data_IF_962783573982
#
_entry.id   IF_962783573982
#
_cell.length_a   1.000
_cell.length_b   1.000
_cell.length_c   1.000
_cell.angle_alpha   90.00
_cell.angle_beta   90.00
_cell.angle_gamma   90.00
#
_symmetry.space_group_name_H-M   'P 1'
#
loop_
_entity.id
_entity.type
_entity.pdbx_description
1 polymer ?
#
# COMPACT_ATOMS: atom_id res chain seq x y z
N UNK A 1 56.91 33.90 7.94
CA UNK A 1 55.75 33.59 8.21
C UNK A 1 54.54 34.53 7.42
N UNK A 2 54.39 34.41 6.41
CA UNK A 2 53.11 33.61 6.30
C UNK A 2 52.75 33.09 5.13
N UNK A 3 52.09 32.08 4.85
CA UNK A 3 51.76 30.53 3.46
C UNK A 3 50.64 31.11 3.22
N UNK A 4 50.60 31.43 1.92
CA UNK A 4 48.64 31.14 1.28
C UNK A 4 49.06 30.85 -0.45
N UNK A 5 49.48 29.09 -0.63
CA UNK A 5 48.82 28.44 -0.95
C UNK A 5 47.95 28.93 -2.38
N UNK A 6 48.04 27.86 -3.48
CA UNK A 6 47.35 27.68 -4.42
C UNK A 6 45.63 28.07 -4.76
N UNK A 7 45.64 28.87 -5.38
CA UNK A 7 44.03 28.83 -5.94
C UNK A 7 43.71 28.40 -7.71
N UNK A 8 44.37 27.36 -7.98
CA UNK A 8 44.29 26.31 -9.49
C UNK A 8 42.29 27.36 -9.35
N UNK A 9 42.48 28.29 -10.11
CA UNK A 9 41.00 28.30 -10.85
C UNK A 9 41.19 28.25 -12.42
N UNK A 10 40.59 27.11 -13.05
CA UNK A 10 40.75 26.94 -14.08
C UNK A 10 39.17 27.49 -14.75
N UNK A 11 39.38 28.70 -15.08
CA UNK A 11 38.09 29.33 -16.13
C UNK A 11 37.78 28.53 -16.92
N UNK A 12 36.72 28.11 -17.40
CA UNK A 12 36.09 27.30 -18.33
C UNK A 12 36.02 28.44 -19.41
N UNK A 13 36.61 28.32 -20.85
CA UNK A 13 36.13 29.47 -21.05
C UNK A 13 34.43 29.51 -21.76
N UNK A 14 33.96 30.75 -21.50
CA UNK A 14 32.45 30.65 -22.03
C UNK A 14 32.27 30.65 -23.33
N UNK A 15 32.11 30.03 -23.70
CA UNK A 15 32.17 29.65 -25.48
C UNK A 15 30.60 29.78 -25.84
N UNK A 16 30.23 31.07 -25.55
CA UNK A 16 29.17 31.62 -26.19
C UNK A 16 29.57 33.24 -26.74
N UNK A 17 30.18 32.72 -27.77
CA UNK A 17 30.47 33.84 -28.75
C UNK A 17 30.17 33.41 -29.84
N UNK A 18 29.22 33.61 -31.38
CA UNK A 18 29.52 33.08 -32.74
C UNK A 18 31.26 32.73 -33.21
N UNK A 19 31.42 31.93 -33.52
CA UNK A 19 32.30 31.31 -34.12
C UNK A 19 32.62 32.16 -35.84
N UNK A 20 34.07 33.29 -35.88
CA UNK A 20 33.74 33.71 -36.97
C UNK A 20 33.21 33.20 -38.18
N UNK A 21 32.57 33.62 -38.90
CA UNK A 21 31.64 32.64 -40.17
C UNK A 21 30.85 32.14 -39.89
N UNK A 22 30.21 31.56 -39.02
CA UNK A 22 29.27 30.90 -38.21
C UNK A 22 27.77 31.46 -38.73
N UNK A 23 27.06 30.78 -39.78
CA UNK A 23 25.53 31.39 -39.53
C UNK A 23 25.19 31.09 -38.32
N UNK A 24 24.21 31.94 -37.75
CA UNK A 24 23.30 31.55 -36.35
C UNK A 24 22.71 30.45 -36.52
N UNK A 25 23.08 29.38 -35.22
CA UNK A 25 22.52 28.05 -34.99
C UNK A 25 20.94 28.89 -34.76
N UNK A 26 20.05 28.51 -35.77
CA UNK A 26 18.55 28.39 -35.21
C UNK A 26 18.27 27.46 -35.03
N UNK A 27 18.09 26.97 -33.92
CA UNK A 27 17.48 25.41 -33.65
C UNK A 27 16.35 25.70 -34.91
N UNK A 28 16.26 24.20 -34.81
CA UNK A 28 14.74 24.11 -36.05
C UNK A 28 13.73 24.30 -35.22
N UNK A 29 12.44 24.63 -35.83
CA UNK A 29 11.20 24.50 -34.90
C UNK A 29 11.39 22.99 -34.65
N UNK A 30 10.62 22.77 -33.42
CA UNK A 30 10.38 21.31 -32.84
C UNK A 30 8.71 21.09 -33.32
N UNK A 31 9.07 20.69 -34.46
CA UNK A 31 7.31 20.29 -35.25
C UNK A 31 6.88 19.20 -34.19
N UNK A 32 6.34 19.13 -32.93
CA UNK A 32 5.42 17.67 -32.77
C UNK A 32 5.37 17.05 -33.28
N UNK A 33 5.95 16.26 -33.31
CA UNK A 33 5.95 14.82 -34.33
C UNK A 33 4.77 13.85 -33.75
N UNK A 34 3.43 14.25 -33.60
CA UNK A 34 2.24 13.53 -32.90
C UNK A 34 2.77 12.19 -33.55
N UNK A 35 2.85 11.11 -32.15
CA UNK A 35 2.63 9.70 -32.04
C UNK A 35 1.66 9.11 -32.82
N UNK A 36 1.84 8.22 -33.68
CA UNK A 36 0.54 7.24 -34.19
C UNK A 36 -0.54 7.02 -33.26
N UNK A 37 -1.82 7.32 -33.66
CA UNK A 37 -3.03 6.96 -32.63
C UNK A 37 -2.84 5.80 -32.16
N UNK A 38 -2.12 4.65 -32.25
CA UNK A 38 -1.43 3.27 -31.60
C UNK A 38 -0.87 3.62 -30.71
N UNK A 39 0.53 4.12 -30.81
CA UNK A 39 1.04 4.81 -29.99
C UNK A 39 0.86 4.71 -28.16
N UNK A 40 -0.56 5.84 -28.20
CA UNK A 40 -0.82 6.43 -27.01
C UNK A 40 -1.70 5.06 -26.19
N UNK A 41 -2.48 4.51 -26.80
CA UNK A 41 -3.20 3.35 -26.67
C UNK A 41 -2.83 2.07 -26.19
N UNK A 42 -0.76 2.37 -27.10
CA UNK A 42 -0.09 1.12 -26.12
C UNK A 42 0.45 1.42 -24.74
N UNK A 43 0.54 2.51 -25.09
CA UNK A 43 1.67 3.33 -23.44
C UNK A 43 0.53 3.02 -22.90
N UNK A 44 -0.63 3.82 -22.98
CA UNK A 44 -1.35 3.44 -21.69
C UNK A 44 -1.77 2.52 -21.43
N UNK A 45 -2.09 1.41 -22.32
CA UNK A 45 -2.08 0.33 -21.75
C UNK A 45 -0.89 -0.30 -20.63
N UNK A 46 0.33 -0.07 -21.56
CA UNK A 46 1.13 -0.65 -20.21
C UNK A 46 1.37 0.13 -19.10
N UNK A 47 0.91 1.44 -19.10
CA UNK A 47 1.12 1.63 -18.13
C UNK A 47 -0.08 1.89 -16.52
N UNK A 48 -1.62 1.34 -17.53
CA UNK A 48 -2.41 0.58 -16.54
C UNK A 48 -2.36 -0.67 -15.82
N UNK A 49 -1.81 -1.50 -17.11
CA UNK A 49 -1.67 -2.82 -16.22
C UNK A 49 -0.95 -3.02 -14.88
N UNK A 50 -0.41 -2.77 -14.57
CA UNK A 50 0.88 -2.97 -12.79
C UNK A 50 -0.48 -2.89 -12.09
N UNK A 51 -1.43 -1.43 -12.59
CA UNK A 51 -2.28 -0.72 -11.26
C UNK A 51 -3.16 -2.17 -11.37
N UNK A 52 -3.85 -2.46 -12.73
CA UNK A 52 -4.85 -3.81 -12.77
C UNK A 52 -4.98 -4.68 -11.51
N UNK A 53 -3.49 -5.44 -12.00
CA UNK A 53 -2.59 -6.18 -11.13
C UNK A 53 -2.46 -5.98 -9.65
N UNK A 54 -2.16 -4.99 -9.30
CA UNK A 54 -1.56 -4.50 -7.95
C UNK A 54 -3.25 -4.56 -7.07
N UNK A 55 -4.18 -3.72 -8.06
CA UNK A 55 -5.62 -3.82 -7.13
C UNK A 55 -6.36 -5.40 -6.77
N UNK A 56 -5.87 -6.01 -7.95
CA UNK A 56 -6.28 -7.41 -7.64
C UNK A 56 -5.96 -8.10 -6.29
N UNK A 57 -4.51 -7.99 -6.51
CA UNK A 57 -3.68 -8.71 -5.18
C UNK A 57 -3.95 -7.87 -3.92
N UNK A 58 -4.14 -6.90 -3.99
CA UNK A 58 -4.54 -5.84 -2.76
C UNK A 58 -5.82 -6.15 -2.51
N UNK A 59 -6.89 -6.16 -3.18
CA UNK A 59 -8.11 -6.58 -2.97
C UNK A 59 -8.59 -8.04 -2.54
N UNK A 60 -7.68 -9.04 -2.92
CA UNK A 60 -7.37 -10.73 -2.17
C UNK A 60 -6.98 -10.34 -0.40
N UNK A 61 -5.78 -9.58 -0.43
CA UNK A 61 -5.53 -9.08 1.13
C UNK A 61 -6.83 -8.39 1.43
N UNK A 62 -7.47 -7.43 1.15
CA UNK A 62 -8.61 -6.76 2.17
C UNK A 62 -9.50 -7.80 2.26
N UNK A 63 -9.93 -8.91 0.86
CA UNK A 63 -11.23 -9.59 1.14
C UNK A 63 -10.41 -11.07 2.49
N UNK A 64 -9.27 -11.42 2.66
CA UNK A 64 -8.70 -12.13 3.85
C UNK A 64 -9.15 -11.45 4.49
N UNK A 65 -8.86 -10.31 5.12
CA UNK A 65 -8.95 -9.64 6.17
C UNK A 65 -10.25 -9.37 6.92
N UNK A 66 -11.34 -8.91 5.82
CA UNK A 66 -12.71 -8.61 5.89
C UNK A 66 -13.11 -10.36 6.41
N UNK A 67 -12.77 -11.18 5.73
CA UNK A 67 -13.24 -12.83 5.93
C UNK A 67 -12.42 -13.30 7.82
N UNK A 68 -11.65 -13.04 8.16
CA UNK A 68 -10.83 -13.17 9.88
C UNK A 68 -11.49 -12.96 10.35
N UNK A 69 -12.45 -14.50 10.79
CA UNK A 69 -13.02 -14.53 12.07
C UNK A 69 -12.41 -13.82 13.21
N UNK A 70 -11.02 -14.12 13.39
CA UNK A 70 -10.01 -13.29 14.55
C UNK A 70 -10.07 -12.48 14.73
N UNK A 71 -9.64 -11.18 13.89
CA UNK A 71 -9.80 -9.39 14.00
C UNK A 71 -11.36 -9.10 13.23
N UNK A 72 -12.27 -9.72 13.07
CA UNK A 72 -13.75 -8.93 12.30
C UNK A 72 -13.27 -8.36 11.26
N UNK A 73 -12.04 -7.98 10.48
CA UNK A 73 -11.85 -7.26 9.34
C UNK A 73 -11.18 -5.67 9.85
N UNK A 74 -10.84 -5.67 11.24
CA UNK A 74 -10.00 -4.81 11.60
C UNK A 74 -8.39 -4.36 11.73
N UNK A 75 -7.92 -6.17 11.11
CA UNK A 75 -6.78 -5.90 11.10
C UNK A 75 -5.83 -5.82 12.45
N UNK A 76 -6.86 -5.83 13.01
CA UNK A 76 -5.70 -5.73 14.81
C UNK A 76 -6.29 -6.73 15.67
N UNK A 77 -5.52 -6.87 16.71
CA UNK A 77 -6.06 -7.87 18.05
C UNK A 77 -5.16 -7.15 19.59
N UNK A 78 -6.21 -7.37 20.37
CA UNK A 78 -5.42 -6.88 22.19
C UNK A 78 -4.28 -7.48 21.89
N UNK A 79 -3.08 -7.00 22.03
CA UNK A 79 -1.65 -7.68 22.65
C UNK A 79 -1.94 -8.39 24.11
N UNK A 80 -1.47 -9.35 23.80
CA UNK A 80 -1.06 -10.27 24.98
C UNK A 80 -0.48 -9.60 25.76
N UNK A 81 0.63 -9.02 25.79
CA UNK A 81 1.04 -8.34 26.69
C UNK A 81 0.96 -6.63 27.38
N UNK A 82 -0.20 -6.43 26.80
CA UNK A 82 -0.51 -5.32 27.59
C UNK A 82 -1.65 -4.95 26.73
N UNK A 83 -2.61 -5.04 28.19
CA UNK A 83 -3.86 -4.97 27.73
C UNK A 83 -5.04 -3.75 26.51
N UNK A 84 -4.08 -2.91 26.72
CA UNK A 84 -4.61 -1.68 25.67
C UNK A 84 -3.86 -1.47 24.29
N UNK A 85 -3.11 -1.97 24.50
CA UNK A 85 -2.00 -2.08 23.22
C UNK A 85 -2.81 -3.11 21.67
N UNK A 86 -3.50 -2.35 21.02
CA UNK A 86 -3.75 -2.93 19.61
C UNK A 86 -2.41 -3.56 18.64
N UNK A 87 -2.08 -4.86 18.19
CA UNK A 87 -1.16 -5.41 17.27
C UNK A 87 -1.70 -5.82 15.73
N UNK A 88 -0.64 -5.98 15.01
CA UNK A 88 -1.66 -6.49 13.93
C UNK A 88 -2.11 -7.77 14.06
N UNK A 89 -3.10 -8.36 13.76
CA UNK A 89 -3.53 -9.71 13.40
C UNK A 89 -2.71 -10.55 13.06
N UNK A 90 -2.60 -11.86 13.71
CA UNK A 90 -1.12 -12.79 13.47
C UNK A 90 -1.89 -13.74 12.00
N UNK A 91 -2.98 -14.24 12.24
CA UNK A 91 -3.71 -15.03 11.32
C UNK A 91 -3.95 -14.46 10.00
N UNK A 92 -4.31 -13.39 9.92
CA UNK A 92 -4.97 -12.24 8.54
C UNK A 92 -3.68 -11.93 8.09
N UNK A 93 -2.50 -11.45 9.03
CA UNK A 93 -1.46 -10.62 8.91
C UNK A 93 -1.77 -9.12 8.85
N UNK A 94 -2.92 -8.69 9.33
CA UNK A 94 -3.17 -7.66 9.74
C UNK A 94 -2.53 -6.04 8.26
N UNK A 95 -3.35 -6.74 7.15
CA UNK A 95 -2.96 -5.51 6.11
C UNK A 95 -3.16 -4.44 6.07
N UNK A 96 -4.19 -3.62 6.72
CA UNK A 96 -5.10 -2.49 6.99
C UNK A 96 -5.32 -2.71 8.55
N UNK A 97 -4.47 -1.79 9.63
CA UNK A 97 -4.82 -1.91 10.76
C UNK A 97 -5.99 -0.04 10.38
N UNK A 98 -7.30 -0.67 10.54
CA UNK A 98 -8.31 0.19 9.87
C UNK A 98 -9.10 0.62 11.07
N UNK A 99 -8.92 1.89 11.66
CA UNK A 99 -9.62 2.05 13.27
C UNK A 99 -10.02 3.39 12.88
N UNK A 100 -9.88 4.38 12.02
CA UNK A 100 -10.45 5.60 11.77
C UNK A 100 -9.65 6.25 10.51
N UNK A 101 -10.04 7.44 9.61
CA UNK A 101 -9.19 7.94 8.42
C UNK A 101 -8.51 8.43 8.92
N UNK A 102 -8.66 9.27 10.07
CA UNK A 102 -7.40 10.03 11.22
C UNK A 102 -6.24 9.49 11.32
N UNK A 103 -6.49 8.15 11.94
CA UNK A 103 -5.33 7.04 12.48
C UNK A 103 -4.79 6.66 11.66
N UNK A 104 -5.38 6.68 10.11
CA UNK A 104 -4.71 5.91 9.21
C UNK A 104 -3.82 6.50 8.62
N UNK A 105 -4.23 8.07 8.13
CA UNK A 105 -3.35 9.55 7.98
C UNK A 105 -2.39 9.56 8.71
N UNK A 106 -2.50 9.87 10.64
CA UNK A 106 -1.66 9.55 11.16
C UNK A 106 -0.68 8.03 11.19
N UNK A 107 -0.76 7.39 11.02
CA UNK A 107 -0.29 6.10 11.32
C UNK A 107 0.89 6.45 11.19
N UNK A 108 1.85 7.04 10.49
CA UNK A 108 3.52 7.76 10.28
C UNK A 108 3.62 8.30 11.69
N UNK A 109 3.08 8.72 12.78
CA UNK A 109 3.47 9.68 13.54
C UNK A 109 4.28 8.42 14.42
N UNK A 110 4.98 8.93 15.36
CA UNK A 110 5.43 8.06 16.49
C UNK A 110 5.33 7.77 17.41
N UNK A 111 5.37 6.72 17.61
CA UNK A 111 4.55 5.86 18.57
C UNK A 111 2.75 5.31 18.69
N UNK A 112 2.90 5.49 17.47
CA UNK A 112 1.68 5.06 16.82
C UNK A 112 1.38 3.22 16.46
N UNK A 113 0.48 2.61 16.52
CA UNK A 113 0.36 1.28 15.97
C UNK A 113 -0.32 1.16 14.44
N UNK A 114 0.77 1.62 13.77
CA UNK A 114 0.21 2.72 12.36
C UNK A 114 0.81 1.83 11.16
N UNK A 115 0.62 2.19 10.14
CA UNK A 115 0.93 0.91 8.70
C UNK A 115 2.35 0.87 8.49
N UNK A 116 3.60 1.49 9.32
CA UNK A 116 4.85 1.49 9.16
C UNK A 116 5.78 0.27 10.03
N UNK A 117 5.06 -1.32 10.37
CA UNK A 117 5.48 -2.04 10.68
C UNK A 117 5.82 -3.39 9.47
N UNK A 118 6.61 -4.21 9.78
CA UNK A 118 6.99 -5.51 8.68
C UNK A 118 4.99 -5.37 8.68
N UNK A 119 4.95 -6.48 7.53
CA UNK A 119 3.93 -6.70 6.90
C UNK A 119 4.03 -8.42 6.68
N UNK A 120 2.80 -8.93 7.93
CA UNK A 120 2.87 -10.21 7.85
C UNK A 120 1.99 -10.94 6.83
N UNK A 121 2.53 -12.26 6.24
CA UNK A 121 1.91 -12.83 5.53
C UNK A 121 0.66 -13.10 6.36
N UNK A 122 -0.38 -13.62 6.28
CA UNK A 122 -1.64 -14.58 6.34
C UNK A 122 -0.62 -15.75 6.82
N UNK A 123 -0.85 -16.36 7.61
CA UNK A 123 -0.83 -18.03 7.99
C UNK A 123 -1.37 -18.98 7.05
N UNK A 124 0.00 -19.61 6.31
CA UNK A 124 -0.02 -20.79 5.99
C UNK A 124 -0.04 -20.42 4.21
N UNK A 125 0.52 -18.65 4.18
CA UNK A 125 0.46 -18.71 2.52
C UNK A 125 1.86 -17.97 2.60
N UNK A 126 2.81 -18.51 1.55
CA UNK A 126 3.93 -17.89 1.58
C UNK A 126 4.42 -17.83 0.10
N UNK A 127 2.61 -17.92 -0.72
CA UNK A 127 2.88 -17.34 -2.11
C UNK A 127 3.07 -15.37 -2.53
N UNK A 128 3.59 -15.01 -3.47
CA UNK A 128 3.03 -13.97 -3.99
C UNK A 128 1.96 -13.45 -4.56
N UNK A 129 1.29 -14.74 -5.23
CA UNK A 129 -0.25 -14.57 -5.29
C UNK A 129 -1.15 -15.37 -4.14
N UNK A 130 -2.16 -14.77 -3.77
CA UNK A 130 -2.56 -14.68 -2.63
C UNK A 130 -4.26 -15.43 -2.68
N UNK A 131 -4.08 -16.36 -2.35
CA UNK A 131 -5.38 -17.60 -2.07
C UNK A 131 -6.62 -16.73 -0.97
N UNK A 132 -7.78 -16.86 -1.37
CA UNK A 132 -8.47 -15.93 -0.62
C UNK A 132 -9.15 -17.17 0.17
N UNK A 133 -9.56 -16.97 0.96
CA UNK A 133 -10.43 -18.25 2.04
C UNK A 133 -12.06 -18.05 1.77
N UNK A 134 -12.59 -19.13 1.54
CA UNK A 134 -13.79 -19.13 1.24
C UNK A 134 -14.64 -18.45 2.28
N UNK A 135 -16.01 -18.12 2.04
CA UNK A 135 -16.69 -17.00 2.73
C UNK A 135 -17.29 -18.08 4.11
N UNK A 136 -17.27 -17.77 4.94
CA UNK A 136 -17.82 -18.32 6.13
C UNK A 136 -19.11 -18.87 5.82
N UNK A 137 -20.14 -20.03 5.74
CA UNK A 137 -21.26 -19.81 5.01
C UNK A 137 -22.38 -19.54 5.89
N UNK A 138 -23.40 -18.47 5.66
CA UNK A 138 -23.87 -17.88 6.70
C UNK A 138 -25.15 -18.36 7.41
N UNK A 139 -25.32 -19.93 7.33
CA UNK A 139 -26.24 -20.84 7.60
C UNK A 139 -26.14 -21.17 9.32
N UNK A 140 -24.69 -21.77 9.46
CA UNK A 140 -24.23 -22.28 10.79
C UNK A 140 -24.89 -21.47 12.41
N UNK A 141 -25.06 -20.07 12.28
CA UNK A 141 -25.64 -19.81 13.45
C UNK A 141 -26.79 -19.71 13.80
N UNK A 142 -28.11 -21.00 13.22
CA UNK A 142 -29.09 -20.64 13.64
C UNK A 142 -29.47 -21.58 14.67
N UNK A 143 -28.67 -22.52 14.46
CA UNK A 143 -29.18 -23.75 15.19
C UNK A 143 -28.89 -23.82 17.13
N UNK A 144 -28.04 -23.19 17.04
CA UNK A 144 -27.88 -22.88 18.66
C UNK A 144 -28.57 -22.02 19.50
N UNK A 145 -29.48 -21.60 19.37
CA UNK A 145 -30.63 -20.31 20.10
C UNK A 145 -31.57 -21.25 20.23
N UNK A 146 -32.06 -22.29 19.62
CA UNK A 146 -33.44 -22.70 19.83
C UNK A 146 -33.45 -24.39 20.50
N UNK A 147 -32.34 -24.42 21.38
CA UNK A 147 -32.66 -25.48 22.67
C UNK A 147 -32.58 -25.37 23.87
N UNK A 148 -32.86 -23.77 24.57
CA UNK A 148 -32.70 -23.95 26.11
C UNK A 148 -33.95 -22.94 26.36
N UNK A 149 -35.45 -23.53 26.38
CA UNK A 149 -36.17 -22.38 26.87
C UNK A 149 -37.58 -23.96 26.94
N UNK A 150 -37.17 -24.44 27.92
CA UNK A 150 -38.32 -25.64 28.91
C UNK A 150 -37.59 -25.70 30.00
N UNK A 151 -39.33 -25.94 31.08
CA UNK A 151 -39.37 -26.06 32.12
C UNK A 151 -38.98 -25.78 33.63
N UNK A 152 -39.68 -24.46 34.40
CA UNK A 152 -39.55 -24.56 35.23
C UNK A 152 -41.02 -23.78 35.80
N UNK A 153 -42.19 -24.12 36.40
CA UNK A 153 -43.37 -23.57 36.66
C UNK A 153 -43.71 -23.85 37.87
N UNK A 154 -44.31 -22.96 38.86
CA UNK A 154 -45.06 -23.23 40.24
C UNK A 154 -44.32 -24.05 41.04
N UNK A 155 -44.38 -23.47 42.60
CA UNK A 155 -45.17 -22.68 43.39
C UNK A 155 -46.31 -23.63 44.21
N UNK A 156 -45.80 -24.29 45.57
CA UNK A 156 -46.75 -24.24 46.58
C UNK A 156 -46.17 -25.04 47.52
#
# INVERSE_FOLDING_TARGET
>A
MDVAEAAQGDAMPTANGPAPGGKPYTPGQFEPVAPPSWQIWFGAAIGVFPFIIASYEFGKRILIQRRCQRCEGSGLVPSSRVKERLVKCPECGGFFPWQSWSRFFEANAPGQVGNGGPLLQPRGQTSVFYKVPPKPEEGAKREVSAGAGGDKSESS
#
